data_IF_801524155224
#
_entry.id   IF_801524155224
#
_cell.length_a   1.000
_cell.length_b   1.000
_cell.length_c   1.000
_cell.angle_alpha   90.00
_cell.angle_beta   90.00
_cell.angle_gamma   90.00
#
_symmetry.space_group_name_H-M   'P 1'
#
loop_
_entity.id
_entity.type
_entity.pdbx_description
1 polymer ?
#
# COMPACT_ATOMS: atom_id res chain seq x y z
N UNK A 1 1.88 -16.79 16.47
CA UNK A 1 1.20 -16.04 15.67
C UNK A 1 -0.26 -16.31 15.35
N UNK A 2 -1.34 -15.99 16.09
CA UNK A 2 -2.19 -16.90 15.82
C UNK A 2 -3.76 -15.91 15.92
N UNK A 3 -4.83 -15.46 15.04
CA UNK A 3 -5.61 -14.35 14.74
C UNK A 3 -7.03 -14.77 14.45
N UNK A 4 -7.86 -13.79 14.96
CA UNK A 4 -9.51 -13.71 14.38
C UNK A 4 -9.52 -12.20 14.02
N UNK A 5 -10.01 -12.54 12.92
CA UNK A 5 -10.86 -11.33 11.89
C UNK A 5 -12.00 -10.98 12.66
N UNK A 6 -12.66 -9.64 12.93
CA UNK A 6 -14.66 -9.51 13.10
C UNK A 6 -14.76 -8.91 12.07
N UNK A 7 -15.46 -9.37 11.47
CA UNK A 7 -16.34 -8.82 10.37
C UNK A 7 -16.95 -7.57 10.32
N UNK A 8 -17.26 -6.48 10.26
CA UNK A 8 -18.34 -5.92 10.39
C UNK A 8 -20.18 -5.92 9.30
N UNK A 9 -21.02 -6.20 9.72
CA UNK A 9 -22.20 -6.67 9.11
C UNK A 9 -22.50 -5.84 8.00
N UNK A 10 -22.11 -6.51 6.70
CA UNK A 10 -22.56 -5.81 5.76
C UNK A 10 -22.85 -6.74 4.71
N UNK A 11 -23.87 -7.36 3.89
CA UNK A 11 -23.83 -8.64 2.86
C UNK A 11 -23.46 -7.97 1.48
N UNK A 12 -22.18 -8.42 1.19
CA UNK A 12 -21.95 -8.68 0.01
C UNK A 12 -20.64 -9.70 0.32
N UNK A 13 -20.28 -10.72 -0.41
CA UNK A 13 -19.21 -11.18 -0.52
C UNK A 13 -17.78 -11.29 -0.98
N UNK A 14 -17.64 -9.87 -1.46
CA UNK A 14 -16.82 -9.02 -2.13
C UNK A 14 -15.93 -8.15 -1.27
N UNK A 15 -15.89 -8.28 0.24
CA UNK A 15 -15.36 -6.77 1.26
C UNK A 15 -13.54 -7.43 0.69
N UNK A 16 -13.04 -6.48 0.51
CA UNK A 16 -11.72 -6.19 0.44
C UNK A 16 -11.23 -5.55 1.73
N UNK A 17 -12.01 -4.84 2.26
CA UNK A 17 -11.85 -4.05 3.75
C UNK A 17 -11.93 -5.28 4.94
N UNK A 18 -11.01 -4.85 5.29
CA UNK A 18 -10.68 -5.46 6.61
C UNK A 18 -9.64 -5.23 7.93
N UNK A 19 -10.39 -5.54 9.35
CA UNK A 19 -9.46 -4.53 10.39
C UNK A 19 -8.78 -6.02 10.93
N UNK A 20 -7.58 -5.88 10.91
CA UNK A 20 -6.68 -7.03 11.67
C UNK A 20 -6.04 -6.48 12.88
N UNK A 21 -6.45 -7.00 14.13
CA UNK A 21 -5.84 -7.21 15.23
C UNK A 21 -4.14 -7.36 15.11
N UNK A 22 -3.66 -6.37 15.91
CA UNK A 22 -2.39 -6.96 15.98
C UNK A 22 -2.53 -7.38 17.86
N UNK A 23 -1.59 -8.79 17.64
CA UNK A 23 -1.19 -9.20 19.33
C UNK A 23 0.17 -8.52 19.44
N UNK A 24 0.31 -7.84 20.66
CA UNK A 24 1.65 -7.57 21.19
C UNK A 24 1.77 -8.86 21.82
N UNK A 25 2.59 -9.96 21.27
CA UNK A 25 3.49 -10.66 22.29
C UNK A 25 5.02 -10.08 22.65
N UNK A 26 5.29 -9.89 23.77
CA UNK A 26 6.34 -8.92 23.87
C UNK A 26 7.50 -9.93 24.15
N UNK A 27 8.53 -9.43 23.84
CA UNK A 27 10.16 -9.61 23.83
C UNK A 27 10.63 -9.95 22.76
N UNK A 28 10.80 -8.79 21.73
CA UNK A 28 11.75 -8.86 20.85
C UNK A 28 11.62 -7.15 20.63
N UNK A 29 12.97 -6.49 20.54
CA UNK A 29 12.97 -5.35 20.70
C UNK A 29 13.25 -5.41 19.14
N UNK A 30 12.49 -3.97 18.67
CA UNK A 30 12.41 -3.60 17.17
C UNK A 30 11.27 -4.45 16.76
N UNK A 31 9.85 -4.41 17.12
CA UNK A 31 8.96 -5.21 16.46
C UNK A 31 8.45 -3.92 15.28
N UNK A 32 7.98 -4.13 14.62
CA UNK A 32 7.51 -3.47 12.90
C UNK A 32 5.96 -2.86 13.86
N UNK A 33 6.31 -1.89 13.56
CA UNK A 33 4.83 -1.57 13.85
C UNK A 33 4.20 -0.43 12.61
N UNK A 34 2.89 -1.51 11.72
CA UNK A 34 2.39 -0.44 10.91
C UNK A 34 1.83 0.83 10.92
N UNK A 35 2.25 1.74 9.60
CA UNK A 35 1.58 2.89 9.45
C UNK A 35 0.51 2.95 8.36
N UNK A 36 -0.07 4.12 7.99
CA UNK A 36 -0.82 4.37 7.05
C UNK A 36 -0.43 4.69 6.09
N UNK A 37 -0.65 4.18 4.65
CA UNK A 37 0.01 3.94 3.59
C UNK A 37 1.33 2.59 3.51
N UNK A 38 1.44 1.92 4.43
CA UNK A 38 2.11 0.67 4.24
C UNK A 38 1.54 -0.40 3.37
N UNK A 39 2.38 -0.77 2.38
CA UNK A 39 1.59 -2.28 2.20
C UNK A 39 2.75 -3.32 2.56
N UNK A 40 1.85 -4.28 2.68
CA UNK A 40 2.60 -5.19 3.79
C UNK A 40 2.07 -6.91 2.80
N UNK A 41 2.63 -7.78 3.42
CA UNK A 41 2.27 -9.38 2.71
C UNK A 41 1.49 -10.01 3.99
N UNK A 42 0.30 -10.81 3.74
CA UNK A 42 -0.31 -11.04 4.66
C UNK A 42 0.05 -13.13 4.58
N UNK A 43 0.50 -13.64 5.79
CA UNK A 43 0.86 -15.10 5.54
C UNK A 43 0.21 -16.03 6.21
N UNK A 44 0.35 -17.21 6.00
CA UNK A 44 -0.33 -18.05 7.23
C UNK A 44 0.91 -18.69 8.38
N UNK A 45 1.90 -18.73 7.59
CA UNK A 45 3.00 -19.16 8.28
C UNK A 45 3.94 -18.25 8.52
N UNK A 46 5.17 -17.74 9.56
CA UNK A 46 6.10 -16.99 9.61
C UNK A 46 7.34 -17.06 8.17
N UNK A 47 6.94 -16.31 7.36
CA UNK A 47 7.97 -16.21 6.26
C UNK A 47 9.87 -16.30 6.39
N UNK A 48 9.92 -17.10 5.99
CA UNK A 48 12.16 -17.25 6.07
C UNK A 48 12.55 -16.42 4.78
N UNK A 49 11.87 -16.87 3.54
CA UNK A 49 12.62 -16.73 2.16
C UNK A 49 10.91 -15.89 1.34
N UNK A 50 11.29 -15.49 0.45
CA UNK A 50 10.48 -14.48 -0.56
C UNK A 50 9.47 -15.47 -0.87
N UNK A 51 9.94 -16.77 -1.07
CA UNK A 51 8.88 -18.26 -1.78
C UNK A 51 7.92 -18.42 -0.52
N UNK A 52 7.96 -17.70 0.45
CA UNK A 52 6.89 -18.00 1.35
C UNK A 52 6.20 -17.19 1.42
N UNK A 53 6.13 -15.93 0.44
CA UNK A 53 5.06 -15.10 0.19
C UNK A 53 4.00 -16.15 -0.90
N UNK A 54 4.07 -16.68 -1.57
CA UNK A 54 3.62 -17.44 -2.43
C UNK A 54 2.12 -18.46 -1.65
N UNK A 55 0.80 -18.26 -1.80
CA UNK A 55 0.14 -17.80 -2.22
C UNK A 55 0.50 -16.08 -1.81
N UNK A 56 0.63 -14.85 -2.71
CA UNK A 56 0.52 -13.19 -2.74
C UNK A 56 -0.34 -12.66 -1.97
N UNK A 57 -0.71 -12.45 -0.72
CA UNK A 57 -1.92 -11.50 -0.68
C UNK A 57 -1.38 -10.04 -0.05
N UNK A 58 -1.40 -9.51 -0.72
CA UNK A 58 -1.23 -8.08 -0.51
C UNK A 58 -2.40 -7.18 0.41
N UNK A 59 -1.74 -6.68 1.13
CA UNK A 59 -2.67 -5.80 1.96
C UNK A 59 -2.26 -4.09 2.12
N UNK A 60 -2.47 -3.59 2.01
CA UNK A 60 -2.36 -1.68 1.95
C UNK A 60 -3.46 -0.95 3.31
N UNK A 61 -2.35 -0.56 4.18
CA UNK A 61 -2.78 -0.17 5.33
C UNK A 61 -3.16 1.56 5.25
N UNK A 62 -4.67 1.90 5.27
CA UNK A 62 -4.39 2.78 4.85
C UNK A 62 -5.42 3.53 6.03
N UNK A 63 -5.54 2.86 7.38
CA UNK A 63 -6.19 3.61 8.63
C UNK A 63 -5.30 2.95 9.76
N UNK A 64 -5.16 3.23 10.77
CA UNK A 64 -4.78 2.48 12.61
C UNK A 64 -5.40 3.51 13.26
N UNK A 65 -6.28 2.98 13.93
CA UNK A 65 -6.95 2.95 15.24
C UNK A 65 -6.40 2.12 16.57
N UNK A 66 -5.88 3.10 17.15
CA UNK A 66 -4.62 3.52 18.21
C UNK A 66 -3.98 2.26 17.96
N UNK A 67 -3.42 1.53 18.93
CA UNK A 67 -1.61 0.98 18.56
C UNK A 67 -2.17 -0.69 17.93
N UNK A 68 -3.53 -0.89 18.16
CA UNK A 68 -3.08 -2.41 18.21
C UNK A 68 -4.33 -2.86 16.68
N UNK A 69 -4.87 -1.85 16.42
CA UNK A 69 -6.16 -1.88 14.81
C UNK A 69 -4.96 -1.65 13.89
N UNK A 70 -5.79 -2.12 12.50
CA UNK A 70 -5.19 -1.58 11.68
C UNK A 70 -6.53 -2.05 10.44
N UNK A 71 -6.75 -1.09 9.50
CA UNK A 71 -7.41 -1.36 8.68
C UNK A 71 -7.24 -1.28 6.88
N UNK A 72 -7.24 -2.59 6.42
CA UNK A 72 -6.15 -2.62 5.30
C UNK A 72 -7.80 -2.89 4.08
N UNK A 73 -6.95 -2.56 2.77
CA UNK A 73 -7.17 -3.32 1.68
C UNK A 73 -6.41 -4.37 1.07
N UNK A 74 -7.05 -5.53 0.86
CA UNK A 74 -6.57 -6.65 0.47
C UNK A 74 -6.59 -6.93 -0.91
N UNK A 75 -5.88 -7.13 -1.67
CA UNK A 75 -5.33 -7.51 -3.14
C UNK A 75 -6.66 -8.50 -3.66
N UNK A 76 -7.20 -9.46 -2.66
CA UNK A 76 -8.15 -10.20 -3.85
C UNK A 76 -9.67 -10.96 -1.75
N UNK A 77 -10.41 -10.86 -2.54
CA UNK A 77 -11.38 -11.77 -1.61
C UNK A 77 -10.72 -12.91 -0.42
N UNK A 78 -10.74 -13.41 0.98
CA UNK A 78 -10.36 -13.98 1.44
C UNK A 78 -11.87 -14.60 1.99
N UNK A 79 -11.55 -15.57 1.75
CA UNK A 79 -13.29 -17.15 2.55
C UNK A 79 -12.55 -17.14 4.04
N UNK A 80 -13.81 -17.76 4.91
CA UNK A 80 -13.30 -17.33 6.11
C UNK A 80 -12.36 -18.03 6.25
N UNK A 81 -12.38 -19.46 6.14
CA UNK A 81 -11.26 -20.19 6.66
C UNK A 81 -9.82 -19.77 6.22
N UNK A 82 -10.02 -18.98 5.18
CA UNK A 82 -8.76 -18.57 5.10
C UNK A 82 -8.35 -16.81 6.12
N UNK A 83 -9.11 -16.44 6.52
CA UNK A 83 -9.40 -15.03 7.72
C UNK A 83 -8.60 -15.91 8.75
N UNK A 84 -9.10 -16.47 9.39
CA UNK A 84 -8.97 -17.58 10.46
C UNK A 84 -7.38 -17.99 10.38
N UNK A 85 -6.42 -18.30 9.54
CA UNK A 85 -5.74 -18.98 8.73
C UNK A 85 -4.41 -17.91 8.67
N UNK A 86 -4.61 -16.94 8.30
CA UNK A 86 -3.43 -15.50 8.39
C UNK A 86 -2.80 -15.60 9.65
N UNK A 87 -1.83 -15.64 10.12
CA UNK A 87 -1.16 -15.43 11.09
C UNK A 87 -0.26 -14.45 11.16
N UNK A 88 0.74 -14.25 10.30
CA UNK A 88 1.49 -13.67 9.91
C UNK A 88 1.57 -12.03 8.53
N UNK A 89 2.29 -11.16 9.16
CA UNK A 89 2.31 -9.87 8.21
C UNK A 89 3.96 -9.54 7.99
N UNK A 90 4.01 -9.05 7.00
CA UNK A 90 5.68 -8.46 6.68
C UNK A 90 5.31 -7.24 6.29
N UNK A 91 6.21 -6.09 6.55
CA UNK A 91 6.74 -5.22 5.66
C UNK A 91 7.31 -4.79 3.97
N UNK A 92 6.45 -4.95 3.28
CA UNK A 92 6.85 -4.72 2.16
C UNK A 92 7.92 -3.48 1.65
N UNK A 93 6.93 -2.66 1.37
CA UNK A 93 7.47 -0.88 1.50
C UNK A 93 6.10 -0.06 1.66
N UNK A 94 6.64 1.29 2.46
CA UNK A 94 5.50 2.04 1.92
C UNK A 94 5.14 2.94 0.57
N UNK A 95 3.66 2.79 0.12
CA UNK A 95 3.30 3.58 -1.03
C UNK A 95 2.96 5.12 -1.00
N UNK A 96 3.05 6.11 0.35
CA UNK A 96 3.56 7.16 0.52
C UNK A 96 3.48 8.18 -0.88
N UNK A 97 4.98 7.76 -1.30
CA UNK A 97 5.70 8.30 -2.60
C UNK A 97 4.82 8.02 -4.03
N UNK A 98 4.42 6.67 -3.50
CA UNK A 98 3.80 5.93 -5.36
C UNK A 98 2.25 6.90 -5.62
N UNK A 99 1.62 7.02 -3.55
CA UNK A 99 0.18 7.64 -3.91
C UNK A 99 0.19 9.19 -3.85
N UNK A 100 1.57 9.61 -3.43
CA UNK A 100 1.43 11.30 -4.06
C UNK A 100 1.66 11.53 -5.74
N UNK A 101 2.53 10.89 -6.13
CA UNK A 101 2.73 10.79 -7.78
C UNK A 101 1.71 10.52 -8.65
N UNK A 102 0.95 9.17 -8.14
CA UNK A 102 -0.25 9.10 -8.74
C UNK A 102 -1.58 9.90 -8.47
N UNK A 103 -1.59 10.41 -7.55
CA UNK A 103 -2.76 11.80 -6.89
C UNK A 103 -1.85 13.05 -7.80
N UNK A 104 -0.59 13.23 -7.93
CA UNK A 104 -0.09 14.55 -9.14
C UNK A 104 -0.71 14.43 -10.28
N UNK A 105 -0.27 13.47 -11.02
CA UNK A 105 -1.26 13.11 -11.99
C UNK A 105 -2.31 12.77 -12.53
N UNK A 106 -3.14 12.22 -11.45
CA UNK A 106 -5.08 12.29 -11.59
C UNK A 106 -5.40 13.30 -10.73
N UNK A 107 -4.62 14.00 -10.57
CA UNK A 107 -5.58 15.82 -9.64
C UNK A 107 -6.46 16.24 -10.92
N UNK A 108 -8.12 15.70 -10.59
CA UNK A 108 -9.13 16.47 -11.32
C UNK A 108 -9.02 17.63 -11.36
N UNK A 109 -8.41 18.90 -10.24
CA UNK A 109 -8.36 19.87 -9.73
C UNK A 109 -7.28 20.79 -10.37
N UNK A 110 -6.20 19.87 -11.14
CA UNK A 110 -5.03 20.45 -11.17
C UNK A 110 -5.09 21.42 -12.51
N UNK A 111 -3.91 22.69 -12.35
CA UNK A 111 -4.12 23.81 -13.34
C UNK A 111 -3.34 23.09 -14.67
N UNK A 112 -4.37 23.10 -15.73
CA UNK A 112 -3.83 22.56 -17.17
C UNK A 112 -2.71 23.37 -17.56
N UNK A 113 -2.90 24.73 -17.20
CA UNK A 113 -1.91 25.36 -17.84
C UNK A 113 -0.36 25.14 -17.24
N UNK A 114 -0.18 24.90 -16.05
CA UNK A 114 1.41 24.41 -15.47
C UNK A 114 1.70 23.32 -16.57
N UNK A 115 0.72 22.08 -16.17
CA UNK A 115 0.56 20.92 -16.93
C UNK A 115 1.44 20.72 -18.43
N UNK A 116 0.17 21.98 -18.92
CA UNK A 116 0.78 21.81 -20.51
C UNK A 116 2.21 23.01 -21.07
N UNK A 117 2.75 23.84 -19.69
CA UNK A 117 3.67 24.55 -20.00
C UNK A 117 4.94 23.56 -19.54
N UNK A 118 5.07 22.69 -18.82
CA UNK A 118 5.60 21.85 -18.30
C UNK A 118 6.18 20.50 -19.58
N UNK A 119 5.07 20.12 -19.74
CA UNK A 119 4.85 19.21 -21.09
C UNK A 119 5.53 19.78 -22.61
N UNK A 120 5.31 20.89 -22.59
CA UNK A 120 6.07 21.75 -23.96
C UNK A 120 7.59 21.64 -23.75
N UNK A 121 8.40 20.84 -24.48
CA UNK A 121 9.31 20.48 -24.83
C UNK A 121 10.11 21.66 -25.09
N UNK A 122 11.40 21.86 -24.13
CA UNK A 122 12.21 23.07 -24.94
C UNK A 122 12.44 23.01 -26.18
N UNK A 123 11.71 22.84 -27.36
CA UNK A 123 11.80 23.05 -29.01
C UNK A 123 12.65 24.32 -29.43
N UNK A 124 13.41 25.06 -28.44
CA UNK A 124 14.39 26.39 -29.06
C UNK A 124 15.49 25.90 -28.47
N UNK A 125 15.92 24.94 -29.07
CA UNK A 125 17.51 25.04 -29.57
C UNK A 125 17.61 26.16 -30.64
N UNK A 126 17.25 27.20 -29.92
CA UNK A 126 18.12 28.40 -31.19
C UNK A 126 19.72 27.88 -31.56
N UNK A 127 19.53 27.19 -33.04
CA UNK A 127 21.10 27.32 -33.32
C UNK A 127 21.46 28.50 -33.76
N UNK A 128 21.85 29.53 -32.85
CA UNK A 128 22.68 30.73 -33.66
C UNK A 128 23.73 30.52 -34.71
N UNK A 129 23.11 30.65 -36.24
CA UNK A 129 24.07 30.91 -37.12
C UNK A 129 24.96 32.01 -36.87
N UNK A 130 25.90 32.02 -36.48
CA UNK A 130 27.14 33.16 -36.55
C UNK A 130 27.41 33.17 -37.91
N UNK A 131 26.71 34.12 -38.52
CA UNK A 131 27.58 34.48 -39.68
C UNK A 131 28.56 35.60 -39.94
N UNK A 132 29.99 34.50 -40.34
CA UNK A 132 31.19 35.67 -40.18
C UNK A 132 30.99 36.74 -41.49
N UNK A 133 31.29 37.86 -41.44
CA UNK A 133 31.60 38.75 -42.38
C UNK A 133 33.10 38.91 -43.04
#
# INVERSE_FOLDING_TARGET
MEKRIKESSGSSSNTLLYDITLSNEDNFSAKYQPKCGDLIALTKTRPRRIDDLDPLLLAYVFKMDGDLIISVHVSRSLSPGEKHSIRFGVSLTTLTTNTRIWNALHNEAANSTLIQSVLQGNNQVRVRKQSCV
#
